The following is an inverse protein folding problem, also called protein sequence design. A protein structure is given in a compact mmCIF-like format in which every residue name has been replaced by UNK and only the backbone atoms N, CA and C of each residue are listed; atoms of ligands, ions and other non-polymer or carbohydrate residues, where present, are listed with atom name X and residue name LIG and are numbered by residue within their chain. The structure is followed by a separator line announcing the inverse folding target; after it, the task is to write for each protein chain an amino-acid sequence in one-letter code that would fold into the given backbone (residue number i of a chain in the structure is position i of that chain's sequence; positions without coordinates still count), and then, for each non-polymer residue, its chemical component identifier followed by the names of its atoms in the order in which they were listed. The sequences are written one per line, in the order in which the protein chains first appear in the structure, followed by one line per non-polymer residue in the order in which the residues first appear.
data_IF_186725002740
#
_entry.id   IF_186725002740
#
_cell.length_a   1.000
_cell.length_b   1.000
_cell.length_c   1.000
_cell.angle_alpha   90.00
_cell.angle_beta   90.00
_cell.angle_gamma   90.00
#
_symmetry.space_group_name_H-M   'P 1'
#
loop_
_entity.id
_entity.type
_entity.pdbx_description
1 polymer ?
#
# COMPACT_ATOMS: atom_id res chain seq x y z
N UNK A 1 6.52 0.68 -32.30
CA UNK A 1 6.26 2.07 -31.91
C UNK A 1 6.03 2.07 -30.19
N UNK A 2 7.09 2.41 -29.44
CA UNK A 2 7.03 2.29 -27.78
C UNK A 2 5.94 2.67 -27.09
N UNK A 3 5.25 2.24 -26.20
CA UNK A 3 4.62 2.90 -25.75
C UNK A 3 5.46 4.51 -24.42
N UNK A 4 4.80 5.69 -25.00
CA UNK A 4 5.63 6.37 -24.33
C UNK A 4 5.48 6.28 -22.43
N UNK A 5 6.54 5.70 -22.04
CA UNK A 5 6.17 5.67 -20.34
C UNK A 5 5.94 6.97 -19.62
N UNK A 6 4.71 7.57 -19.26
CA UNK A 6 4.27 8.53 -18.54
C UNK A 6 4.42 8.07 -17.14
N UNK A 7 4.63 8.97 -16.44
CA UNK A 7 4.61 8.96 -15.05
C UNK A 7 3.60 9.02 -13.85
N UNK A 8 3.94 8.27 -13.61
CA UNK A 8 3.22 7.64 -12.08
C UNK A 8 1.61 8.96 -11.75
N UNK A 9 2.76 10.03 -11.51
CA UNK A 9 2.13 11.25 -11.01
C UNK A 9 0.77 11.79 -12.45
N UNK A 10 1.71 11.51 -13.34
CA UNK A 10 0.55 12.06 -14.48
C UNK A 10 -0.42 10.96 -14.54
N UNK A 11 -0.21 9.69 -14.48
CA UNK A 11 -1.16 9.00 -14.42
C UNK A 11 -2.90 8.71 -13.73
N UNK A 12 -1.87 9.10 -12.27
CA UNK A 12 -3.06 9.61 -11.13
C UNK A 12 -3.51 11.08 -11.16
N UNK A 13 -2.99 11.91 -11.42
CA UNK A 13 -3.85 12.98 -12.16
C UNK A 13 -4.91 12.79 -13.20
N UNK A 14 -4.68 12.60 -14.19
CA UNK A 14 -5.34 11.89 -15.55
C UNK A 14 -6.30 11.23 -14.77
N UNK A 15 -6.13 10.38 -13.56
CA UNK A 15 -6.80 9.44 -13.17
C UNK A 15 -8.36 10.11 -12.34
N UNK A 16 -7.59 11.12 -11.68
CA UNK A 16 -8.58 12.17 -10.67
C UNK A 16 -9.37 12.82 -11.80
N UNK A 17 -8.84 13.36 -12.60
CA UNK A 17 -9.79 14.26 -13.72
C UNK A 17 -10.89 13.83 -14.37
N UNK A 18 -10.62 12.03 -14.10
CA UNK A 18 -12.05 11.40 -14.72
C UNK A 18 -12.73 10.92 -13.49
N UNK A 19 -12.23 10.97 -12.45
CA UNK A 19 -13.27 10.28 -11.18
C UNK A 19 -13.51 11.54 -10.28
N UNK A 20 -12.95 12.18 -10.05
CA UNK A 20 -13.63 13.62 -9.38
C UNK A 20 -13.99 14.84 -9.79
N UNK A 21 -13.59 14.89 -11.03
CA UNK A 21 -14.23 16.07 -11.57
C UNK A 21 -15.34 15.63 -12.76
N UNK A 22 -15.69 14.34 -13.01
CA UNK A 22 -16.59 13.74 -13.76
C UNK A 22 -16.14 13.67 -15.60
N UNK A 23 -14.87 14.47 -15.73
CA UNK A 23 -14.42 14.60 -17.28
C UNK A 23 -14.63 13.20 -18.02
N UNK A 24 -15.60 13.60 -18.73
CA UNK A 24 -15.81 11.98 -19.86
C UNK A 24 -14.21 11.20 -20.49
N UNK A 25 -14.23 10.16 -20.37
CA UNK A 25 -13.12 9.65 -20.96
C UNK A 25 -12.42 9.50 -22.47
N UNK A 26 -13.71 10.21 -23.17
CA UNK A 26 -13.34 10.06 -24.45
C UNK A 26 -12.84 11.48 -24.84
N UNK A 27 -13.40 12.75 -24.58
CA UNK A 27 -12.72 14.01 -24.62
C UNK A 27 -11.52 14.14 -23.89
N UNK A 28 -10.88 13.47 -22.61
CA UNK A 28 -9.92 13.35 -21.86
C UNK A 28 -8.97 12.29 -22.64
N UNK A 29 -9.22 11.34 -23.75
CA UNK A 29 -8.26 10.71 -23.61
C UNK A 29 -7.48 11.80 -25.47
N UNK A 30 -8.98 12.43 -26.04
CA UNK A 30 -8.27 13.18 -27.08
C UNK A 30 -6.95 14.41 -26.72
N UNK A 31 -7.89 14.98 -25.08
CA UNK A 31 -7.00 16.03 -25.21
C UNK A 31 -5.96 15.43 -24.29
N UNK A 32 -5.37 14.69 -24.04
CA UNK A 32 -3.79 14.09 -23.38
C UNK A 32 -3.36 13.30 -24.83
N UNK A 33 -3.89 13.25 -25.68
CA UNK A 33 -3.45 12.05 -26.50
C UNK A 33 -3.11 10.27 -26.93
N UNK A 34 -3.60 10.04 -25.39
CA UNK A 34 -3.49 9.06 -25.13
C UNK A 34 -5.03 8.20 -25.42
N UNK A 35 -4.70 6.52 -25.80
CA UNK A 35 -5.76 5.54 -25.60
C UNK A 35 -7.06 5.81 -24.88
N UNK A 36 -8.52 5.83 -24.98
CA UNK A 36 -9.31 5.80 -23.80
C UNK A 36 -9.03 4.19 -22.96
N UNK A 37 -8.44 3.29 -23.34
CA UNK A 37 -7.78 1.65 -23.00
C UNK A 37 -7.45 1.95 -22.14
N UNK A 38 -6.11 3.28 -22.17
CA UNK A 38 -4.32 3.41 -21.52
C UNK A 38 -5.44 4.00 -19.87
N UNK A 39 -6.29 4.77 -20.15
CA UNK A 39 -7.39 5.72 -18.82
C UNK A 39 -7.81 4.42 -17.77
N UNK A 40 -8.47 3.81 -18.70
CA UNK A 40 -9.54 2.61 -18.17
C UNK A 40 -8.12 1.62 -17.64
N UNK A 41 -7.55 1.44 -18.15
CA UNK A 41 -6.09 0.51 -17.45
C UNK A 41 -5.71 1.23 -16.22
N UNK A 42 -5.57 2.44 -16.18
CA UNK A 42 -4.57 3.08 -15.00
C UNK A 42 -5.64 3.26 -14.28
N UNK A 43 -7.06 3.43 -13.97
CA UNK A 43 -8.47 3.49 -13.27
C UNK A 43 -8.59 2.92 -12.32
N UNK A 44 -8.01 1.26 -12.93
CA UNK A 44 -8.33 -0.41 -12.57
C UNK A 44 -6.85 -0.65 -11.60
N UNK A 45 -5.36 0.11 -12.33
CA UNK A 45 -3.87 -0.18 -11.32
C UNK A 45 -4.26 0.08 -10.08
N UNK A 46 -4.75 1.74 -10.44
CA UNK A 46 -4.77 2.75 -9.02
C UNK A 46 -5.86 2.25 -8.05
N UNK A 47 -6.90 1.77 -8.22
CA UNK A 47 -7.79 0.97 -7.58
C UNK A 47 -7.39 -0.11 -6.89
N UNK A 48 -6.21 -0.46 -7.33
CA UNK A 48 -6.21 -2.14 -7.44
C UNK A 48 -4.83 -1.65 -6.32
N UNK A 49 -3.85 -0.85 -6.25
CA UNK A 49 -2.63 0.35 -5.94
C UNK A 49 -3.49 0.35 -3.64
N UNK A 50 -4.90 1.43 -4.27
CA UNK A 50 -5.21 1.42 -2.93
C UNK A 50 -5.69 0.35 -2.42
N UNK A 51 -6.43 -0.39 -2.70
CA UNK A 51 -6.83 -1.68 -2.25
C UNK A 51 -5.95 -2.53 -1.52
N UNK A 52 -4.93 -3.13 -2.30
CA UNK A 52 -3.51 -3.20 -1.96
C UNK A 52 -2.96 -3.07 -0.45
N UNK A 53 -2.43 -1.30 -0.38
CA UNK A 53 -2.15 -1.03 0.34
C UNK A 53 -2.69 -1.10 1.77
N UNK A 54 -4.32 -1.08 1.85
CA UNK A 54 -4.97 -0.58 3.11
C UNK A 54 -4.80 -2.68 3.97
N UNK A 55 -4.35 -3.72 2.39
CA UNK A 55 -4.45 -4.80 3.45
C UNK A 55 -3.48 -4.91 3.92
N UNK A 56 -2.14 -3.98 3.13
CA UNK A 56 -1.03 -4.46 4.08
C UNK A 56 -0.68 -3.84 5.36
N UNK A 57 -1.31 -2.64 5.15
CA UNK A 57 -1.60 -1.79 6.41
C UNK A 57 -2.12 -2.60 7.44
N UNK A 58 -3.01 -3.11 7.41
CA UNK A 58 -3.92 -4.16 8.25
C UNK A 58 -2.49 -5.23 9.11
N UNK A 59 -2.10 -5.74 8.12
CA UNK A 59 -1.19 -6.99 8.12
C UNK A 59 0.21 -6.42 9.04
N UNK A 60 0.71 -5.32 8.75
CA UNK A 60 1.64 -4.55 9.71
C UNK A 60 1.21 -4.66 10.94
N UNK A 61 0.12 -3.87 11.29
CA UNK A 61 -0.69 -3.81 12.42
C UNK A 61 -1.07 -4.95 13.20
N UNK A 62 -0.86 -6.11 12.63
CA UNK A 62 -1.17 -7.72 13.20
C UNK A 62 0.24 -7.54 13.61
N UNK A 63 1.11 -7.85 13.06
CA UNK A 63 2.54 -8.33 13.09
C UNK A 63 3.31 -7.36 14.09
N UNK A 64 3.09 -6.13 14.13
CA UNK A 64 3.58 -5.34 15.08
C UNK A 64 3.31 -5.99 16.68
N UNK A 65 1.79 -6.09 16.78
CA UNK A 65 1.35 -6.89 18.20
C UNK A 65 1.41 -7.87 18.26
N UNK A 66 1.86 -8.80 17.51
CA UNK A 66 2.40 -10.04 17.75
C UNK A 66 3.68 -10.10 18.11
N UNK A 67 4.73 -9.03 17.11
CA UNK A 67 6.01 -9.17 17.86
C UNK A 67 6.12 -8.72 19.11
N UNK A 68 5.32 -7.22 19.86
CA UNK A 68 5.21 -6.98 20.93
C UNK A 68 5.18 -7.66 22.17
N UNK A 69 3.93 -8.69 21.68
CA UNK A 69 3.71 -9.66 22.42
C UNK A 69 4.78 -10.76 22.60
N UNK A 70 5.46 -11.14 21.49
CA UNK A 70 6.31 -12.41 21.72
C UNK A 70 7.51 -11.55 22.64
N UNK A 71 8.18 -9.98 22.06
CA UNK A 71 9.08 -9.34 22.72
C UNK A 71 8.56 -9.55 24.72
N UNK A 72 7.73 -9.34 24.87
CA UNK A 72 7.30 -9.17 26.69
C UNK A 72 7.33 -10.96 26.77
N UNK A 73 7.40 -12.05 26.40
CA UNK A 73 7.14 -13.24 26.90
C UNK A 73 8.26 -13.78 27.07
N UNK A 74 9.49 -12.84 26.04
CA UNK A 74 10.74 -13.85 25.72
C UNK A 74 11.34 -12.55 27.27
N UNK A 75 10.69 -11.33 27.54
CA UNK A 75 11.70 -10.75 28.54
C UNK A 75 11.16 -10.87 29.70
N UNK A 76 9.64 -11.50 30.41
CA UNK A 76 9.18 -12.51 31.40
C UNK A 76 10.45 -13.78 31.61
N UNK A 77 10.96 -14.58 30.77
CA UNK A 77 11.19 -15.28 30.63
C UNK A 77 12.79 -15.26 30.91
N UNK A 78 13.69 -13.96 30.48
CA UNK A 78 14.59 -13.51 30.94
C UNK A 78 14.85 -13.01 32.06
N UNK A 79 13.71 -12.41 32.63
CA UNK A 79 13.58 -11.94 34.05
C UNK A 79 13.71 -13.45 35.22
N UNK A 80 12.53 -14.28 34.79
CA UNK A 80 12.69 -15.13 35.33
C UNK A 80 13.99 -16.34 35.83
N UNK A 81 14.13 -16.60 34.29
CA UNK A 81 15.67 -17.01 34.53
C UNK A 81 16.86 -16.48 35.08
N UNK A 82 17.15 -15.41 35.53
CA UNK A 82 17.82 -13.99 35.94
C UNK A 82 17.87 -14.57 37.15
N UNK A 83 15.91 -14.07 38.33
CA UNK A 83 15.94 -14.49 39.26
C UNK A 83 16.34 -15.61 39.62
N UNK A 84 16.30 -17.06 39.55
CA UNK A 84 16.19 -18.27 39.56
C UNK A 84 17.86 -18.78 39.49
N UNK A 85 18.46 -18.02 38.62
CA UNK A 85 20.26 -18.51 39.23
C UNK A 85 20.85 -17.31 39.92
N UNK A 86 20.28 -16.34 40.39
CA UNK A 86 20.51 -15.65 41.45
C UNK A 86 20.17 -16.65 42.60
N UNK A 87 18.97 -17.30 43.35
CA UNK A 87 18.61 -17.93 44.01
C UNK A 87 19.58 -19.29 44.38
N UNK A 88 19.96 -19.82 43.27
CA UNK A 88 20.59 -21.07 43.35
C UNK A 88 22.41 -20.78 43.75
N UNK A 89 22.77 -19.85 43.98
CA UNK A 89 24.29 -19.65 44.62
C UNK A 89 23.79 -19.33 46.22
#
# INVERSE_FOLDING_TARGET
MGKPNLSDEFKRDAVAQITERGYPVAEFSQRLGVSPHSLYAWKRQLAKVVSGDAGKDAEIRQLKRELARVTEERDILKKATAYLARDAK
#
